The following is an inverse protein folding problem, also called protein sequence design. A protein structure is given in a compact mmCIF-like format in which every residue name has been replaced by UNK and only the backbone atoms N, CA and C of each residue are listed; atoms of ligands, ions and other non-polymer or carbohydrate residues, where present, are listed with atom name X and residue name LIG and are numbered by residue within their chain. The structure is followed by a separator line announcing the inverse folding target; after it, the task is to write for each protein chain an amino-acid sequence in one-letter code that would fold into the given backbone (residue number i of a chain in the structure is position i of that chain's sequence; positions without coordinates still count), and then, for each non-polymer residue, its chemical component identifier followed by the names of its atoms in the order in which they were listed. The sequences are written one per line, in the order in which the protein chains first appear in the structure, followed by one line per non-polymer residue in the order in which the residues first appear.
data_IF_360006055006
#
_entry.id   IF_360006055006
#
_cell.length_a   1.000
_cell.length_b   1.000
_cell.length_c   1.000
_cell.angle_alpha   90.00
_cell.angle_beta   90.00
_cell.angle_gamma   90.00
#
_symmetry.space_group_name_H-M   'P 1'
#
loop_
_entity.id
_entity.type
_entity.pdbx_description
1 polymer ?
#
# COMPACT_ATOMS: atom_id res chain seq x y z
N UNK A 1 -11.75 10.40 13.37
CA UNK A 1 -11.81 9.12 12.24
C UNK A 1 -12.01 10.34 10.49
N UNK A 2 -11.02 10.20 10.33
CA UNK A 2 -11.13 10.95 8.59
C UNK A 2 -11.79 10.10 7.82
N UNK A 3 -12.97 10.79 7.43
CA UNK A 3 -13.32 10.40 6.50
C UNK A 3 -12.76 9.90 5.13
N UNK A 4 -13.22 8.93 4.89
CA UNK A 4 -12.46 8.42 3.24
C UNK A 4 -12.99 9.46 2.38
N UNK A 5 -11.92 10.00 1.62
CA UNK A 5 -12.45 11.09 0.64
C UNK A 5 -13.03 10.19 -0.53
N UNK A 6 -14.51 10.84 -1.06
CA UNK A 6 -15.29 10.35 -2.23
C UNK A 6 -14.35 9.30 -3.55
N UNK A 7 -12.89 9.67 -4.05
CA UNK A 7 -12.44 8.94 -4.56
C UNK A 7 -11.82 7.79 -4.12
N UNK A 8 -11.05 7.54 -2.93
CA UNK A 8 -10.44 6.49 -2.79
C UNK A 8 -11.94 4.96 -2.18
N UNK A 9 -13.31 5.50 -1.59
CA UNK A 9 -14.29 5.47 -1.90
C UNK A 9 -14.31 4.20 -2.97
N UNK A 10 -14.69 5.22 -4.17
CA UNK A 10 -15.10 4.70 -5.32
C UNK A 10 -14.05 3.87 -6.36
N UNK A 11 -12.67 3.99 -5.83
CA UNK A 11 -11.67 3.21 -6.22
C UNK A 11 -11.71 2.01 -5.56
N UNK A 12 -12.12 1.82 -4.17
CA UNK A 12 -11.86 0.73 -3.63
C UNK A 12 -13.34 -0.09 -3.99
N UNK A 13 -14.63 0.37 -4.65
CA UNK A 13 -15.42 -0.06 -5.37
C UNK A 13 -15.45 -0.81 -6.54
N UNK A 14 -14.64 0.11 -7.18
CA UNK A 14 -14.17 -0.08 -8.52
C UNK A 14 -13.24 -1.61 -8.73
N UNK A 15 -12.30 -1.81 -7.17
CA UNK A 15 -11.39 -2.89 -7.21
C UNK A 15 -12.16 -4.34 -6.44
N UNK A 16 -13.31 -3.92 -5.88
CA UNK A 16 -14.20 -4.83 -5.55
C UNK A 16 -14.57 -5.47 -6.82
N UNK A 17 -15.79 -4.99 -7.38
CA UNK A 17 -16.33 -5.05 -8.51
C UNK A 17 -15.33 -5.51 -9.96
N UNK A 18 -14.29 -5.34 -9.93
CA UNK A 18 -13.21 -5.91 -10.55
C UNK A 18 -13.01 -7.52 -10.63
N UNK A 19 -12.70 -7.59 -9.25
CA UNK A 19 -12.38 -8.75 -8.61
C UNK A 19 -13.35 -9.79 -8.76
N UNK A 20 -14.54 -8.93 -8.62
CA UNK A 20 -15.85 -10.53 -8.46
C UNK A 20 -16.01 -10.67 -10.03
N UNK A 21 -16.00 -10.08 -11.08
CA UNK A 21 -16.06 -9.68 -12.14
C UNK A 21 -15.00 -11.51 -12.85
N UNK A 22 -13.82 -10.56 -11.99
CA UNK A 22 -12.56 -11.46 -12.71
C UNK A 22 -12.79 -13.14 -12.16
N UNK A 23 -13.14 -13.49 -11.40
CA UNK A 23 -13.31 -14.56 -10.42
C UNK A 23 -14.87 -15.21 -10.56
N UNK A 24 -15.71 -14.81 -10.85
CA UNK A 24 -16.93 -15.14 -11.53
C UNK A 24 -16.41 -15.58 -12.97
N UNK A 25 -15.77 -14.81 -14.38
CA UNK A 25 -15.16 -15.25 -15.26
C UNK A 25 -14.75 -16.92 -15.10
N UNK A 26 -13.43 -16.52 -14.14
CA UNK A 26 -12.81 -17.60 -14.27
C UNK A 26 -13.29 -18.93 -13.40
N UNK A 27 -14.41 -18.86 -13.06
CA UNK A 27 -15.26 -20.35 -12.33
C UNK A 27 -15.88 -20.76 -13.44
N UNK A 28 -16.38 -19.68 -13.96
CA UNK A 28 -17.41 -20.37 -15.15
C UNK A 28 -15.86 -21.10 -16.48
N UNK A 29 -14.90 -20.39 -17.02
CA UNK A 29 -13.63 -21.01 -17.19
C UNK A 29 -13.37 -22.37 -16.71
N UNK A 30 -13.38 -22.46 -15.64
CA UNK A 30 -12.57 -23.64 -14.94
C UNK A 30 -13.68 -24.71 -14.71
N UNK A 31 -15.06 -24.45 -14.79
CA UNK A 31 -16.39 -25.73 -14.78
C UNK A 31 -16.60 -25.90 -16.66
N UNK A 32 -16.32 -24.83 -16.78
CA UNK A 32 -16.15 -25.53 -18.74
C UNK A 32 -15.20 -26.36 -18.90
N UNK A 33 -14.30 -25.94 -18.52
CA UNK A 33 -12.98 -26.76 -18.85
C UNK A 33 -12.72 -27.93 -18.29
N UNK A 34 -13.67 -28.57 -16.47
CA UNK A 34 -14.05 -29.74 -16.33
C UNK A 34 -15.04 -30.47 -16.99
N UNK A 35 -16.22 -29.72 -17.53
CA UNK A 35 -17.12 -30.65 -18.00
C UNK A 35 -16.34 -31.05 -19.45
N UNK A 36 -16.04 -30.22 -20.34
CA UNK A 36 -15.38 -31.01 -21.59
C UNK A 36 -14.33 -31.89 -21.31
N UNK A 37 -13.16 -32.01 -20.60
CA UNK A 37 -12.57 -32.87 -19.52
C UNK A 37 -13.30 -33.91 -19.46
N UNK A 38 -14.48 -33.71 -18.52
CA UNK A 38 -15.49 -35.34 -18.57
C UNK A 38 -16.42 -35.42 -19.70
N UNK A 39 -16.72 -35.07 -20.72
CA UNK A 39 -16.70 -35.43 -21.84
C UNK A 39 -15.88 -36.02 -22.96
N UNK A 40 -14.78 -35.47 -22.87
CA UNK A 40 -13.24 -36.13 -23.60
C UNK A 40 -13.23 -37.70 -23.10
N UNK A 41 -13.27 -37.80 -21.69
CA UNK A 41 -13.16 -38.88 -20.57
C UNK A 41 -14.19 -39.84 -21.43
N UNK A 42 -15.41 -40.06 -21.18
CA UNK A 42 -16.44 -40.13 -21.85
C UNK A 42 -16.53 -41.09 -23.29
N UNK A 43 -16.00 -39.80 -24.25
CA UNK A 43 -15.63 -40.34 -25.70
C UNK A 43 -14.71 -41.17 -25.70
N UNK A 44 -13.56 -40.98 -24.81
CA UNK A 44 -12.52 -41.83 -25.01
C UNK A 44 -13.09 -43.53 -24.64
N UNK A 45 -13.66 -43.60 -23.70
CA UNK A 45 -14.31 -44.95 -22.89
C UNK A 45 -14.88 -45.81 -23.85
N UNK A 46 -15.60 -44.82 -24.74
CA UNK A 46 -16.92 -45.43 -25.98
C UNK A 46 -16.05 -46.24 -26.92
N UNK A 47 -14.39 -45.07 -27.44
CA UNK A 47 -14.29 -45.21 -28.20
C UNK A 47 -13.09 -46.44 -28.05
N UNK A 48 -12.40 -46.58 -26.92
CA UNK A 48 -11.09 -47.69 -26.79
C UNK A 48 -12.40 -49.34 -26.51
N UNK A 49 -12.96 -49.08 -25.40
CA UNK A 49 -14.25 -49.94 -24.96
C UNK A 49 -14.75 -50.15 -25.44
N UNK A 50 -16.00 -49.80 -25.36
CA UNK A 50 -17.43 -50.29 -25.61
C UNK A 50 -17.59 -50.33 -27.24
N UNK A 51 -17.05 -49.32 -27.69
CA UNK A 51 -17.25 -49.57 -29.69
C UNK A 51 -16.67 -50.91 -30.03
N UNK A 52 -15.15 -51.43 -29.33
CA UNK A 52 -14.69 -52.18 -29.94
C UNK A 52 -15.63 -53.42 -29.23
N UNK A 53 -16.00 -53.44 -28.28
CA UNK A 53 -16.92 -54.57 -27.83
C UNK A 53 -18.19 -54.91 -28.49
N UNK A 54 -18.83 -53.70 -28.75
CA UNK A 54 -19.88 -53.66 -29.57
C UNK A 54 -19.95 -54.27 -31.26
N UNK A 55 -19.01 -54.32 -31.52
CA UNK A 55 -18.01 -54.45 -33.15
C UNK A 55 -18.23 -56.01 -33.15
N UNK A 56 -17.35 -56.66 -31.79
CA UNK A 56 -17.35 -58.06 -31.84
C UNK A 56 -18.69 -58.98 -31.56
N UNK A 57 -19.57 -58.34 -30.78
CA UNK A 57 -21.02 -58.98 -30.82
C UNK A 57 -21.17 -58.68 -31.81
N UNK A 58 -21.46 -57.71 -32.57
CA UNK A 58 -22.09 -57.72 -34.21
C UNK A 58 -21.07 -58.48 -35.31
N UNK A 59 -20.22 -58.93 -34.91
CA UNK A 59 -19.84 -60.00 -35.83
C UNK A 59 -19.72 -61.67 -35.14
N UNK A 60 -20.15 -61.97 -33.90
CA UNK A 60 -20.35 -62.93 -33.53
C UNK A 60 -21.75 -63.35 -33.46
N UNK A 61 -22.73 -62.65 -32.91
CA UNK A 61 -24.21 -62.26 -32.65
C UNK A 61 -25.28 -61.91 -33.85
N UNK A 62 -24.47 -61.22 -34.45
CA UNK A 62 -25.55 -60.76 -35.38
C UNK A 62 -25.92 -59.02 -35.41
N UNK A 63 -25.53 -58.61 -33.29
CA UNK A 63 -26.39 -57.75 -33.16
C UNK A 63 -25.78 -56.33 -33.49
N UNK A 64 -26.29 -55.45 -34.44
CA UNK A 64 -26.05 -54.39 -35.17
C UNK A 64 -26.15 -53.02 -33.87
N UNK A 65 -27.67 -53.19 -33.68
CA UNK A 65 -28.43 -51.83 -32.84
C UNK A 65 -27.29 -50.98 -32.23
N UNK A 66 -26.68 -52.47 -30.80
CA UNK A 66 -25.80 -51.56 -30.33
C UNK A 66 -24.66 -50.76 -30.53
N UNK A 67 -24.02 -51.67 -31.57
CA UNK A 67 -22.89 -50.55 -31.87
C UNK A 67 -23.16 -49.29 -32.68
N UNK A 68 -24.53 -49.04 -33.23
CA UNK A 68 -24.89 -47.93 -34.14
C UNK A 68 -25.48 -47.09 -32.78
N UNK A 69 -25.89 -47.22 -31.77
CA UNK A 69 -26.18 -46.45 -30.66
C UNK A 69 -24.79 -45.60 -29.83
N UNK A 70 -23.72 -46.68 -30.26
CA UNK A 70 -22.48 -46.06 -29.35
C UNK A 70 -22.66 -45.23 -30.44
N UNK A 71 -22.13 -45.49 -31.54
CA UNK A 71 -21.68 -44.37 -33.04
C UNK A 71 -22.31 -43.13 -32.47
N UNK A 72 -23.71 -43.36 -32.88
CA UNK A 72 -24.09 -41.70 -32.62
C UNK A 72 -24.26 -40.96 -31.39
N UNK A 73 -24.31 -42.01 -30.27
CA UNK A 73 -23.93 -41.42 -29.13
C UNK A 73 -22.23 -40.39 -28.75
N UNK A 74 -21.43 -41.15 -29.37
CA UNK A 74 -19.74 -40.44 -29.92
C UNK A 74 -19.94 -39.09 -30.86
N UNK A 75 -20.65 -39.06 -31.74
CA UNK A 75 -20.64 -38.22 -32.68
C UNK A 75 -21.47 -36.69 -31.75
N UNK A 76 -22.54 -37.24 -31.19
CA UNK A 76 -22.91 -36.28 -30.34
C UNK A 76 -21.92 -35.28 -28.94
N UNK A 77 -21.13 -36.76 -28.46
CA UNK A 77 -20.18 -35.96 -27.47
C UNK A 77 -18.91 -35.21 -27.87
N UNK A 78 -18.71 -35.69 -29.44
CA UNK A 78 -17.46 -35.12 -30.35
C UNK A 78 -17.76 -33.28 -30.59
N UNK A 79 -19.31 -33.83 -31.15
CA UNK A 79 -19.75 -32.01 -31.60
C UNK A 79 -19.98 -31.56 -30.25
N UNK A 80 -20.27 -31.88 -28.75
CA UNK A 80 -20.44 -30.82 -27.53
C UNK A 80 -19.55 -30.53 -27.56
N UNK A 81 -18.57 -31.52 -27.77
CA UNK A 81 -16.38 -31.02 -27.01
C UNK A 81 -16.45 -30.01 -28.12
N UNK A 82 -16.61 -30.14 -29.20
CA UNK A 82 -16.30 -28.50 -29.80
C UNK A 82 -17.22 -27.41 -29.40
N UNK A 83 -17.89 -27.48 -29.43
CA UNK A 83 -18.74 -26.56 -28.73
C UNK A 83 -18.55 -25.55 -27.42
N UNK A 84 -17.86 -26.65 -26.74
CA UNK A 84 -17.24 -26.27 -25.21
C UNK A 84 -16.11 -25.50 -25.65
N UNK A 85 -15.25 -26.44 -26.33
CA UNK A 85 -13.70 -25.51 -26.98
C UNK A 85 -14.20 -24.19 -27.41
N UNK A 86 -15.19 -24.01 -27.78
CA UNK A 86 -15.83 -22.42 -28.70
C UNK A 86 -16.23 -21.63 -27.59
N UNK A 87 -16.79 -21.85 -26.30
CA UNK A 87 -17.23 -21.50 -25.52
C UNK A 87 -16.26 -21.26 -24.37
N UNK A 88 -14.97 -21.88 -24.57
CA UNK A 88 -13.91 -22.07 -23.85
C UNK A 88 -13.03 -20.66 -24.71
N UNK A 89 -12.94 -20.44 -25.52
CA UNK A 89 -12.09 -19.50 -26.01
C UNK A 89 -13.02 -18.11 -25.92
N UNK A 90 -14.51 -17.90 -25.91
CA UNK A 90 -15.23 -16.68 -26.12
C UNK A 90 -15.19 -16.22 -24.33
N UNK A 91 -15.32 -17.20 -23.44
CA UNK A 91 -14.79 -16.80 -22.15
C UNK A 91 -13.34 -16.52 -21.79
N UNK A 92 -12.61 -17.08 -22.23
CA UNK A 92 -10.98 -16.32 -22.17
C UNK A 92 -10.66 -14.88 -22.79
N UNK A 93 -11.38 -14.76 -23.71
CA UNK A 93 -11.24 -13.39 -25.03
C UNK A 93 -12.36 -12.40 -23.61
N UNK A 94 -13.33 -12.66 -23.63
CA UNK A 94 -14.28 -11.76 -22.56
C UNK A 94 -13.42 -11.63 -21.18
N UNK A 95 -12.68 -12.45 -20.62
CA UNK A 95 -12.21 -12.33 -19.44
C UNK A 95 -10.31 -11.24 -19.97
N UNK A 96 -9.91 -11.25 -21.05
CA UNK A 96 -9.07 -10.72 -21.39
C UNK A 96 -9.60 -9.37 -21.84
N UNK A 97 -10.26 -9.62 -22.39
CA UNK A 97 -11.17 -7.67 -22.81
C UNK A 97 -11.59 -6.66 -21.64
N UNK A 98 -12.00 -8.00 -21.00
CA UNK A 98 -13.01 -6.95 -19.50
C UNK A 98 -11.23 -6.35 -18.60
N UNK A 99 -10.64 -7.29 -18.66
CA UNK A 99 -9.08 -6.85 -18.07
C UNK A 99 -8.44 -5.34 -18.84
N UNK A 100 -8.20 -5.47 -20.09
CA UNK A 100 -8.11 -4.19 -20.94
C UNK A 100 -9.45 -3.02 -20.66
N UNK A 101 -10.48 -3.33 -20.80
CA UNK A 101 -11.54 -1.90 -20.51
C UNK A 101 -11.50 -1.95 -18.84
N UNK A 102 -11.07 -2.54 -18.38
CA UNK A 102 -11.08 -2.41 -16.55
C UNK A 102 -9.66 -1.35 -16.13
N UNK A 103 -8.21 -2.03 -17.34
CA UNK A 103 -7.15 -1.55 -16.51
C UNK A 103 -7.35 0.50 -17.39
N UNK A 104 -8.17 0.72 -18.13
CA UNK A 104 -8.42 1.84 -18.63
C UNK A 104 -9.61 2.55 -18.55
N UNK A 105 -10.31 1.88 -17.88
CA UNK A 105 -11.27 2.74 -16.58
C UNK A 105 -10.39 3.15 -15.42
N UNK A 106 -9.17 2.53 -14.78
CA UNK A 106 -8.41 2.45 -13.99
C UNK A 106 -7.44 4.21 -13.95
N UNK A 107 -7.12 3.93 -14.86
CA UNK A 107 -6.73 5.42 -15.84
C UNK A 107 -7.36 6.71 -15.14
N UNK A 108 -8.22 6.85 -15.26
CA UNK A 108 -9.39 7.19 -14.79
C UNK A 108 -9.31 8.04 -13.23
N UNK A 109 -8.85 7.08 -12.71
CA UNK A 109 -9.03 7.22 -11.10
C UNK A 109 -7.71 7.59 -10.63
N UNK A 110 -6.56 7.45 -11.37
CA UNK A 110 -5.57 7.76 -11.21
C UNK A 110 -4.94 8.89 -10.79
N UNK A 111 -5.37 9.88 -11.39
CA UNK A 111 -5.19 11.41 -10.99
C UNK A 111 -5.69 11.75 -9.66
N UNK A 112 -6.83 11.42 -9.73
CA UNK A 112 -7.75 11.51 -8.37
C UNK A 112 -7.41 11.18 -7.29
N UNK A 113 -6.48 9.65 -7.44
CA UNK A 113 -5.40 9.33 -6.28
C UNK A 113 -5.02 9.95 -5.76
N UNK A 114 -3.84 10.59 -6.94
CA UNK A 114 -2.57 11.11 -6.33
C UNK A 114 -3.11 12.41 -5.96
N UNK A 115 -3.63 12.99 -6.48
CA UNK A 115 -4.28 14.31 -5.60
C UNK A 115 -4.90 14.20 -4.11
N UNK A 116 -5.85 13.61 -3.83
CA UNK A 116 -6.00 13.02 -2.83
C UNK A 116 -5.26 12.94 -1.80
N UNK A 117 -3.97 11.88 -2.41
CA UNK A 117 -3.23 11.16 -1.37
C UNK A 117 -2.25 12.19 -0.88
N UNK A 118 -1.77 13.24 -2.54
CA UNK A 118 -0.90 14.69 -1.94
C UNK A 118 -1.64 15.05 -0.41
N UNK A 119 -3.01 15.76 -0.66
CA UNK A 119 -3.98 16.44 0.71
C UNK A 119 -3.43 15.95 1.65
N UNK A 120 -3.74 14.77 1.91
CA UNK A 120 -3.90 13.70 2.76
C UNK A 120 -2.46 13.82 3.61
N UNK A 121 -1.32 13.52 2.83
CA UNK A 121 0.09 13.59 3.47
C UNK A 121 0.42 15.11 3.52
N UNK A 122 0.12 16.39 2.94
CA UNK A 122 0.21 17.53 3.08
C UNK A 122 -0.36 17.89 4.96
N UNK A 123 -1.81 17.14 4.74
CA UNK A 123 -2.40 17.68 6.12
C UNK A 123 -1.69 16.75 7.22
N UNK A 124 -1.34 15.54 7.32
CA UNK A 124 -0.59 14.76 8.31
C UNK A 124 0.46 15.58 8.81
N UNK A 125 1.44 15.58 7.44
CA UNK A 125 2.87 16.63 7.58
C UNK A 125 2.48 17.79 8.41
N UNK A 126 1.62 18.92 8.38
CA UNK A 126 1.29 19.85 8.79
C UNK A 126 1.23 20.15 10.24
N UNK A 127 0.13 18.85 10.66
CA UNK A 127 0.38 18.47 11.84
C UNK A 127 0.82 18.43 12.64
N UNK A 128 1.69 17.19 12.17
CA UNK A 128 3.61 16.63 13.34
C UNK A 128 4.31 18.25 13.30
N UNK A 129 4.13 18.61 12.03
CA UNK A 129 4.77 19.85 12.07
C UNK A 129 4.47 21.05 13.22
N UNK A 130 3.23 21.29 13.51
CA UNK A 130 2.69 21.85 14.35
C UNK A 130 3.10 21.31 15.98
N UNK A 131 2.68 20.04 16.00
CA UNK A 131 2.79 19.41 17.20
C UNK A 131 4.74 19.84 17.57
N UNK A 132 4.96 19.30 16.93
CA UNK A 132 7.06 19.32 16.32
C UNK A 132 7.20 20.82 17.50
N UNK A 133 6.39 21.94 16.72
CA UNK A 133 6.30 23.48 17.32
C UNK A 133 6.31 23.72 18.53
N UNK A 134 4.97 22.62 18.94
CA UNK A 134 4.66 23.19 20.14
C UNK A 134 5.49 22.59 21.18
N UNK A 135 6.07 21.20 20.74
CA UNK A 135 7.30 20.72 21.93
C UNK A 135 8.56 22.19 21.65
N UNK A 136 9.30 22.33 20.42
CA UNK A 136 9.80 23.17 21.04
C UNK A 136 9.96 24.49 21.54
N UNK A 137 8.47 25.20 21.48
CA UNK A 137 8.18 26.12 22.33
C UNK A 137 8.47 25.80 24.25
N UNK A 138 7.52 24.42 24.07
CA UNK A 138 7.88 24.43 25.76
C UNK A 138 9.30 24.23 26.69
N UNK A 139 10.23 23.43 25.18
CA UNK A 139 11.36 23.10 25.67
C UNK A 139 12.04 24.19 25.68
N UNK A 140 11.91 25.51 24.89
CA UNK A 140 12.28 27.02 25.23
C UNK A 140 12.50 27.79 26.62
N UNK A 141 11.02 27.69 27.02
CA UNK A 141 10.56 27.99 27.87
C UNK A 141 11.01 27.42 29.51
N UNK A 142 10.92 26.26 29.02
CA UNK A 142 11.52 25.33 30.30
C UNK A 142 13.35 25.41 30.34
N UNK A 143 13.92 25.65 29.35
CA UNK A 143 15.52 26.18 29.51
C UNK A 143 15.45 27.59 29.80
N UNK A 144 14.65 28.43 29.96
CA UNK A 144 15.01 29.93 30.31
C UNK A 144 15.08 30.13 32.00
N UNK A 145 14.70 29.28 32.36
CA UNK A 145 15.03 28.97 33.67
C UNK A 145 16.82 28.66 34.24
N UNK A 146 17.02 27.81 33.51
CA UNK A 146 18.61 27.08 33.20
C UNK A 146 19.50 28.01 32.73
N UNK A 147 19.13 29.26 31.73
CA UNK A 147 19.72 30.42 31.59
C UNK A 147 19.98 31.27 32.65
N UNK A 148 18.90 32.14 33.21
CA UNK A 148 18.57 32.77 34.25
C UNK A 148 19.39 31.81 35.14
N UNK A 149 19.91 30.93 35.67
CA UNK A 149 21.17 30.10 36.81
C UNK A 149 22.27 30.29 36.25
N UNK A 150 22.10 30.11 35.11
CA UNK A 150 23.67 30.36 33.80
C UNK A 150 24.65 32.34 34.05
N UNK A 151 23.26 32.89 34.11
CA UNK A 151 23.06 34.30 33.49
C UNK A 151 23.91 34.86 35.62
N UNK A 152 23.32 34.31 36.82
CA UNK A 152 23.86 33.93 37.80
C UNK A 152 25.03 33.93 38.81
N UNK A 153 25.35 32.84 37.70
CA UNK A 153 26.78 31.81 38.15
C UNK A 153 27.50 32.87 37.79
N UNK A 154 27.62 33.07 36.19
CA UNK A 154 28.61 34.14 35.36
C UNK A 154 28.88 35.57 36.67
N UNK A 155 27.74 36.12 36.81
CA UNK A 155 27.47 37.21 37.89
C UNK A 155 29.05 36.93 39.55
N UNK A 156 28.34 35.96 39.51
CA UNK A 156 29.23 35.28 40.96
C UNK A 156 30.13 34.76 40.66
N UNK A 157 30.91 34.20 39.41
CA UNK A 157 32.50 34.27 38.96
C UNK A 157 32.83 35.48 39.15
N UNK A 158 32.16 36.95 38.14
CA UNK A 158 32.77 38.30 38.14
C UNK A 158 33.32 38.63 39.74
N UNK A 159 32.41 38.52 40.45
CA UNK A 159 32.85 38.89 41.48
C UNK A 159 34.02 38.08 42.76
N UNK A 160 34.08 37.02 42.45
CA UNK A 160 35.07 36.35 42.86
C UNK A 160 36.63 36.55 41.95
N UNK A 161 36.80 37.27 40.53
CA UNK A 161 37.34 37.95 39.74
C UNK A 161 37.92 38.65 40.42
N UNK A 162 36.93 40.01 40.72
CA UNK A 162 37.28 41.27 41.19
C UNK A 162 37.78 41.02 42.90
N UNK A 163 37.65 39.94 43.60
CA UNK A 163 37.99 39.85 44.91
C UNK A 163 39.53 38.94 44.89
N UNK A 164 39.63 38.55 43.43
CA UNK A 164 41.34 38.66 43.49
C UNK A 164 41.13 36.51 43.45
N UNK A 165 40.12 35.66 43.73
CA UNK A 165 39.76 34.59 44.33
C UNK A 165 40.09 33.31 42.96
N UNK A 166 39.66 34.23 41.77
CA UNK A 166 39.12 33.25 40.70
C UNK A 166 40.33 34.53 39.70
N UNK A 167 41.07 34.22 38.84
CA UNK A 167 41.30 33.89 37.42
C UNK A 167 41.54 34.64 36.08
N UNK A 168 39.95 33.26 36.13
CA UNK A 168 38.77 33.74 34.49
C UNK A 168 37.58 33.49 34.75
N UNK A 169 36.32 33.85 34.16
CA UNK A 169 35.36 33.87 34.18
C UNK A 169 34.56 32.80 32.92
N UNK A 170 33.98 31.31 33.56
CA UNK A 170 33.66 30.45 32.37
C UNK A 170 32.44 30.18 32.11
N UNK A 171 32.64 30.94 31.09
CA UNK A 171 30.62 30.86 30.18
C UNK A 171 30.34 29.49 29.89
N UNK A 172 31.04 28.48 30.39
CA UNK A 172 30.22 27.04 29.81
C UNK A 172 29.03 26.77 30.79
N UNK A 173 27.92 26.21 30.36
CA UNK A 173 26.72 25.99 31.13
C UNK A 173 26.99 24.46 30.95
N UNK A 174 27.69 23.15 31.72
CA UNK A 174 27.44 21.89 31.74
C UNK A 174 26.41 21.45 31.80
N UNK A 175 26.03 20.99 29.92
CA UNK A 175 24.78 20.52 30.00
C UNK A 175 25.14 18.62 30.19
N UNK A 176 24.48 18.58 31.37
CA UNK A 176 23.88 17.01 31.61
C UNK A 176 22.70 16.45 30.66
N UNK A 177 23.13 16.22 29.31
CA UNK A 177 21.66 15.25 28.77
C UNK A 177 21.55 14.16 29.54
N UNK A 178 20.76 13.94 29.21
CA UNK A 178 19.85 12.82 29.72
C UNK A 178 20.68 12.06 28.57
N UNK A 179 21.19 10.86 28.59
CA UNK A 179 21.70 9.76 27.80
C UNK A 179 20.89 9.44 26.98
N UNK A 180 20.85 9.64 25.44
CA UNK A 180 19.97 9.53 24.42
C UNK A 180 20.32 8.16 24.46
N UNK A 181 18.97 7.32 24.60
CA UNK A 181 19.41 6.05 23.40
C UNK A 181 19.37 6.43 22.34
N UNK A 182 20.29 5.63 21.50
CA UNK A 182 20.71 6.35 20.12
C UNK A 182 19.80 5.72 18.84
N UNK A 183 19.92 6.43 17.91
CA UNK A 183 19.51 6.15 17.05
C UNK A 183 17.78 5.94 16.38
N UNK A 184 16.93 5.60 16.77
CA UNK A 184 15.42 4.62 16.89
C UNK A 184 14.26 5.66 16.69
N UNK A 185 15.06 7.25 16.58
CA UNK A 185 14.03 8.23 15.85
C UNK A 185 13.93 8.35 14.54
N UNK A 186 14.27 7.97 14.08
CA UNK A 186 14.68 7.41 12.37
C UNK A 186 13.22 6.63 11.89
N UNK A 187 12.21 7.12 11.34
CA UNK A 187 11.04 7.02 10.46
C UNK A 187 10.78 7.34 9.09
N UNK A 188 11.42 6.48 7.86
CA UNK A 188 11.54 6.99 6.55
C UNK A 188 12.30 8.68 6.44
N UNK A 189 13.20 9.02 6.77
CA UNK A 189 13.97 10.09 6.46
C UNK A 189 13.31 11.81 7.27
N UNK A 190 12.14 11.27 7.79
CA UNK A 190 11.35 12.79 8.47
C UNK A 190 12.03 12.79 10.21
N UNK A 191 13.11 13.79 10.43
CA UNK A 191 13.07 14.35 11.52
C UNK A 191 12.23 14.60 12.18
N UNK A 192 11.66 13.79 13.24
CA UNK A 192 10.78 13.76 14.60
C UNK A 192 11.79 14.07 16.06
N UNK A 193 12.83 14.55 15.58
CA UNK A 193 13.56 15.25 17.38
C UNK A 193 14.56 16.57 16.38
N UNK A 194 14.65 17.26 17.18
CA UNK A 194 15.61 18.36 16.89
C UNK A 194 16.86 17.71 16.98
N UNK A 195 17.92 17.94 15.93
CA UNK A 195 18.83 17.32 15.90
C UNK A 195 19.93 18.01 17.06
N UNK A 196 20.76 17.63 17.63
CA UNK A 196 21.53 17.79 18.76
C UNK A 196 22.42 19.32 18.45
N UNK A 197 22.86 19.44 16.88
CA UNK A 197 23.10 21.04 16.34
C UNK A 197 22.39 21.93 16.17
N UNK A 198 20.77 21.71 16.23
CA UNK A 198 20.07 22.66 16.21
C UNK A 198 19.72 23.10 17.89
N UNK A 199 20.02 21.98 18.46
CA UNK A 199 19.29 22.79 19.82
C UNK A 199 20.46 23.03 20.62
N UNK A 200 21.74 23.02 20.44
CA UNK A 200 23.22 23.63 20.67
C UNK A 200 23.17 24.87 20.24
N UNK A 201 22.41 25.31 19.04
CA UNK A 201 22.66 26.40 18.25
C UNK A 201 21.17 27.51 19.03
N UNK A 202 19.95 26.72 19.54
CA UNK A 202 19.04 27.77 20.45
C UNK A 202 19.49 27.95 21.55
N UNK A 203 20.30 26.78 22.30
CA UNK A 203 21.20 26.97 23.58
C UNK A 203 22.39 27.96 23.51
N UNK A 204 22.84 28.30 22.30
CA UNK A 204 24.38 29.08 22.55
C UNK A 204 23.93 30.29 21.52
N UNK A 205 22.42 30.77 21.78
CA UNK A 205 22.01 31.67 20.71
C UNK A 205 22.57 32.71 19.29
N UNK A 206 22.96 31.56 18.75
CA UNK A 206 22.99 31.79 17.27
C UNK A 206 22.03 31.97 16.55
N UNK A 207 22.24 32.48 15.44
CA UNK A 207 20.95 33.14 14.31
C UNK A 207 20.65 31.72 13.86
N UNK A 208 19.81 31.16 13.93
CA UNK A 208 19.04 30.01 12.97
C UNK A 208 18.20 30.49 12.11
N UNK A 209 18.95 30.16 10.85
CA UNK A 209 18.22 30.41 10.00
C UNK A 209 17.05 29.66 9.59
N UNK A 210 16.09 29.53 10.60
CA UNK A 210 14.48 29.70 10.08
C UNK A 210 13.55 29.91 8.85
N UNK A 211 14.25 30.72 7.97
CA UNK A 211 13.90 30.94 6.43
C UNK A 211 12.74 29.83 5.97
N UNK A 212 13.62 28.71 6.23
CA UNK A 212 13.10 27.42 5.92
C UNK A 212 11.58 27.02 6.08
N UNK A 213 11.15 27.79 7.43
CA UNK A 213 10.08 27.30 8.12
C UNK A 213 9.06 28.37 7.99
N UNK A 214 9.43 29.81 7.20
CA UNK A 214 8.67 30.82 6.94
C UNK A 214 7.53 30.31 6.19
N UNK A 215 8.17 29.44 4.92
CA UNK A 215 7.04 28.96 3.90
C UNK A 215 5.91 28.42 4.23
N UNK A 216 5.94 27.78 5.36
CA UNK A 216 4.67 27.24 6.63
C UNK A 216 4.20 28.01 7.07
N UNK A 217 4.42 29.03 7.26
CA UNK A 217 3.83 30.40 7.93
C UNK A 217 2.33 30.80 7.12
N UNK A 218 1.02 29.41 7.21
CA UNK A 218 -0.16 30.42 6.68
C UNK A 218 -0.76 31.63 7.42
N UNK A 219 -0.36 32.88 7.13
CA UNK A 219 -0.86 34.25 7.20
C UNK A 219 -1.92 33.79 8.06
N UNK A 220 -2.54 34.48 9.25
CA UNK A 220 -4.50 34.04 9.73
C UNK A 220 -5.04 35.61 8.66
N UNK A 221 -4.89 35.36 7.56
CA UNK A 221 -6.01 36.80 6.82
C UNK A 221 -6.90 35.62 6.78
N UNK A 222 -8.04 35.49 7.43
CA UNK A 222 -9.22 35.94 6.79
C UNK A 222 -9.52 36.88 6.47
#
# INVERSE_FOLDING_TARGET
MSTPTKATEKIMAFIEEYKSKVNQLNEKIAATSQEMDDMKMEARFIREKELPEASVKRVLEGETAHEAKLAKKLEKLEADILAKQEELLILNKALQQFKLQSAEGLKQFHQLFIDERKIATDKAYSKMMNAKRAYVETMKAESELLHQYQAIDVQMQEIELEAGLRKDIYNILPLNAAPIQGHLNRHNGVYLALPNEDVQKIIKKKRIDLGYLDKFKHSKSL
#
